data_IF_610785500532
#
_entry.id   IF_610785500532
#
_cell.length_a   1.000
_cell.length_b   1.000
_cell.length_c   1.000
_cell.angle_alpha   90.00
_cell.angle_beta   90.00
_cell.angle_gamma   90.00
#
_symmetry.space_group_name_H-M   'P 1'
#
loop_
_entity.id
_entity.type
_entity.pdbx_description
1 polymer ?
#
# COMPACT_ATOMS: atom_id res chain seq x y z
N UNK A 1 -7.60 -8.08 1.14
CA UNK A 1 -7.58 -7.62 2.26
C UNK A 1 -7.97 -5.54 1.28
N UNK A 2 -8.47 -5.21 2.18
CA UNK A 2 -8.55 -3.27 1.40
C UNK A 2 -7.64 -2.42 1.73
N UNK A 3 -7.17 -2.24 0.10
CA UNK A 3 -6.17 -1.21 -0.04
C UNK A 3 -7.18 0.29 -0.49
N UNK A 4 -6.70 1.12 0.64
CA UNK A 4 -7.37 2.33 0.15
C UNK A 4 -5.95 3.68 -0.15
N UNK A 5 -6.19 4.67 -1.08
CA UNK A 5 -5.35 5.22 -1.63
C UNK A 5 -5.98 6.29 -1.41
N UNK A 6 -5.56 7.03 -0.35
CA UNK A 6 -6.31 8.69 0.60
C UNK A 6 -5.42 9.61 -0.40
N UNK A 7 -5.78 10.72 -1.61
CA UNK A 7 -5.57 11.91 -1.58
C UNK A 7 -5.94 13.24 -0.25
N UNK A 8 -5.44 14.66 -0.37
CA UNK A 8 -6.10 15.63 0.66
C UNK A 8 -7.56 15.78 0.11
N UNK A 9 -7.67 15.63 -1.20
CA UNK A 9 -9.14 15.73 -1.76
C UNK A 9 -10.05 15.09 -2.09
N UNK A 10 -9.67 13.76 -1.97
CA UNK A 10 -10.23 12.45 -2.70
C UNK A 10 -9.87 11.06 -2.53
N UNK A 11 -10.71 10.43 -2.16
CA UNK A 11 -9.96 8.86 -2.09
C UNK A 11 -9.66 8.55 -3.59
N UNK A 12 -8.50 7.89 -3.93
CA UNK A 12 -8.03 7.87 -5.20
C UNK A 12 -8.26 6.66 -5.70
N UNK A 13 -8.16 5.18 -4.25
CA UNK A 13 -8.10 3.98 -4.72
C UNK A 13 -9.02 2.96 -3.80
N UNK A 14 -9.82 2.82 -4.09
CA UNK A 14 -10.37 1.77 -2.66
C UNK A 14 -10.83 0.32 -3.08
N UNK A 15 -9.80 -0.48 -3.15
CA UNK A 15 -10.16 -1.43 -3.67
C UNK A 15 -9.72 -2.96 -3.07
N UNK A 16 -9.82 -4.22 -3.01
CA UNK A 16 -9.51 -5.42 -2.41
C UNK A 16 -8.70 -6.23 -3.49
N UNK A 17 -7.50 -6.41 -2.68
CA UNK A 17 -5.76 -6.70 -2.99
C UNK A 17 -5.37 -7.59 -2.33
N UNK A 18 -4.38 -8.83 -3.05
CA UNK A 18 -3.60 -10.06 -2.60
C UNK A 18 -2.37 -9.68 -2.38
N UNK A 19 -1.83 -8.32 -2.43
CA UNK A 19 -0.58 -8.16 -2.55
C UNK A 19 -0.17 -6.57 -2.33
N UNK A 20 0.33 -6.17 -1.76
CA UNK A 20 1.06 -4.57 -1.85
C UNK A 20 2.60 -4.72 -1.93
N UNK A 21 3.53 -4.04 -2.52
CA UNK A 21 4.69 -3.86 -2.39
C UNK A 21 4.94 -2.29 -2.42
N UNK A 22 5.91 -1.97 -1.75
CA UNK A 22 6.18 -0.29 -1.42
C UNK A 22 7.97 -0.19 -0.61
N UNK A 23 8.20 0.83 -1.05
CA UNK A 23 9.56 1.15 -0.25
C UNK A 23 9.46 2.11 0.85
N UNK A 24 10.17 2.17 1.36
CA UNK A 24 10.42 3.31 2.95
C UNK A 24 12.21 3.14 2.97
N UNK A 25 12.08 4.49 3.93
CA UNK A 25 14.20 4.34 3.94
C UNK A 25 14.56 3.49 4.20
N UNK A 26 14.22 2.11 4.79
CA UNK A 26 15.15 1.27 5.21
C UNK A 26 14.75 -0.05 3.97
N UNK A 27 14.25 0.41 2.93
CA UNK A 27 14.00 -0.44 1.55
C UNK A 27 12.83 -1.00 1.08
N UNK A 28 12.63 -1.69 0.32
CA UNK A 28 11.64 -2.72 -0.21
C UNK A 28 10.63 -3.06 0.72
N UNK A 29 9.73 -3.18 0.64
CA UNK A 29 8.89 -4.30 1.39
C UNK A 29 7.51 -4.88 0.77
N UNK A 30 7.26 -5.94 1.32
CA UNK A 30 5.44 -5.98 0.62
C UNK A 30 4.87 -6.95 2.11
N UNK A 31 3.32 -6.66 1.66
CA UNK A 31 2.42 -6.70 2.68
C UNK A 31 1.68 -7.83 1.89
N UNK A 32 1.53 -8.79 2.89
CA UNK A 32 0.17 -9.85 2.45
C UNK A 32 -0.92 -9.95 3.18
N UNK A 33 -1.90 -10.73 2.70
CA UNK A 33 -2.81 -10.79 3.40
C UNK A 33 -2.78 -11.37 5.21
N UNK A 34 -3.33 -11.19 6.69
CA UNK A 34 -2.59 -11.30 7.67
C UNK A 34 -1.52 -10.74 8.31
N UNK A 35 -0.42 -9.87 7.65
CA UNK A 35 0.27 -9.64 8.05
C UNK A 35 0.68 -8.78 9.44
N UNK A 36 1.12 -8.61 9.93
CA UNK A 36 1.20 -7.99 11.26
C UNK A 36 0.83 -6.00 10.95
N UNK A 37 0.49 -5.56 12.01
CA UNK A 37 -0.28 -4.07 12.04
C UNK A 37 1.38 -3.77 11.91
N UNK A 38 1.53 -2.10 11.20
CA UNK A 38 2.61 -2.08 10.50
C UNK A 38 2.28 -0.66 10.01
N UNK A 39 3.11 0.62 10.33
CA UNK A 39 3.21 2.07 10.12
C UNK A 39 4.80 2.23 9.27
N UNK A 40 4.73 2.86 8.18
CA UNK A 40 5.84 3.55 8.03
C UNK A 40 5.61 4.61 7.31
N UNK A 41 6.14 5.13 7.14
CA UNK A 41 6.93 6.27 6.03
C UNK A 41 7.16 6.09 4.66
N UNK A 42 6.62 6.12 3.25
CA UNK A 42 7.05 6.41 2.13
C UNK A 42 7.98 7.21 1.67
N UNK A 43 9.36 6.74 0.97
CA UNK A 43 9.47 7.70 0.13
C UNK A 43 9.05 7.64 -1.23
N UNK A 44 9.82 8.51 -2.37
CA UNK A 44 9.32 8.72 -3.48
C UNK A 44 9.54 7.60 -4.32
N UNK A 45 9.22 6.74 -4.84
CA UNK A 45 8.87 5.13 -5.42
C UNK A 45 7.67 5.38 -6.24
N UNK A 46 7.64 3.86 -6.69
CA UNK A 46 6.49 3.38 -6.81
C UNK A 46 5.88 1.98 -6.29
N UNK A 47 5.18 2.00 -5.50
CA UNK A 47 3.93 1.48 -5.18
C UNK A 47 2.85 0.17 -5.83
N UNK A 48 3.33 -1.22 -6.01
CA UNK A 48 2.43 -1.95 -6.94
C UNK A 48 1.74 -2.75 -5.58
N UNK A 49 0.85 -3.63 -6.50
CA UNK A 49 -0.40 -3.87 -5.85
C UNK A 49 -0.96 -4.90 -6.60
N UNK A 50 -1.24 -6.01 -6.45
CA UNK A 50 -2.00 -7.05 -6.84
C UNK A 50 -3.63 -7.20 -6.70
N UNK A 51 -4.50 -7.02 -8.01
CA UNK A 51 -5.65 -7.52 -8.31
C UNK A 51 -5.93 -8.46 -9.06
N UNK A 52 -7.18 -9.24 -8.48
CA UNK A 52 -7.17 -10.05 -9.61
C UNK A 52 -6.43 -10.98 -10.17
N UNK A 53 -4.97 -11.37 -9.47
CA UNK A 53 -3.84 -11.59 -10.50
C UNK A 53 -2.81 -10.75 -10.99
N UNK A 54 -3.46 -9.56 -11.56
CA UNK A 54 -3.03 -8.73 -12.34
C UNK A 54 -2.29 -7.55 -11.15
N UNK A 55 -0.89 -7.35 -11.62
CA UNK A 55 -0.17 -6.36 -10.89
C UNK A 55 -0.34 -4.54 -11.46
N UNK A 56 -0.66 -3.95 -10.86
CA UNK A 56 -0.92 -2.79 -11.34
C UNK A 56 0.17 -1.81 -10.51
N UNK A 57 0.18 -0.41 -10.29
CA UNK A 57 1.34 0.40 -10.15
C UNK A 57 0.94 1.62 -9.21
N UNK A 58 1.16 2.66 -9.02
CA UNK A 58 1.35 3.59 -8.09
C UNK A 58 2.14 4.59 -8.13
N UNK A 59 2.26 5.73 -8.86
CA UNK A 59 3.61 6.59 -8.28
C UNK A 59 3.03 7.21 -7.33
N UNK A 60 4.04 7.01 -6.03
CA UNK A 60 4.08 8.25 -4.73
C UNK A 60 5.42 9.26 -4.47
N UNK A 61 5.25 10.18 -4.17
CA UNK A 61 6.16 11.26 -4.04
C UNK A 61 6.44 10.45 -2.51
N UNK A 62 5.70 11.35 -1.39
CA UNK A 62 5.76 10.54 -0.09
C UNK A 62 4.85 10.65 0.74
N UNK A 63 4.79 9.84 1.78
CA UNK A 63 3.10 9.58 2.44
C UNK A 63 3.12 8.70 3.90
N UNK A 64 2.20 7.95 4.18
CA UNK A 64 2.07 7.19 5.40
C UNK A 64 1.61 6.00 4.71
N UNK A 65 2.05 4.69 5.04
CA UNK A 65 1.48 3.51 4.99
C UNK A 65 0.93 3.10 6.41
N UNK A 66 -0.16 3.16 6.44
CA UNK A 66 -0.69 2.20 7.45
C UNK A 66 -1.33 1.06 7.17
N UNK A 67 -0.90 0.01 7.55
CA UNK A 67 -2.31 -1.91 7.62
C UNK A 67 -2.01 -1.85 9.00
N UNK A 68 -3.32 -2.40 9.12
CA UNK A 68 -4.10 -2.51 10.50
C UNK A 68 -5.33 -3.96 10.20
N UNK A 69 -5.18 -5.00 11.33
CA UNK A 69 -5.90 -6.21 11.08
C UNK A 69 -7.23 -5.57 11.62
N UNK A 70 -8.57 -6.09 11.24
CA UNK A 70 -9.78 -5.96 11.04
C UNK A 70 -9.90 -6.69 12.82
N UNK A 71 -10.43 -6.02 13.58
CA UNK A 71 -10.83 -6.76 15.10
C UNK A 71 -12.37 -6.74 15.22
#
# INVERSE_FOLDING_TARGET
MKLRVLLPTRVLLDEEVTKVTAEAENGMFGILPRHVDFVTILVPGIVSFEIDGKEEFLAVDEGVLVKQGEN
#
